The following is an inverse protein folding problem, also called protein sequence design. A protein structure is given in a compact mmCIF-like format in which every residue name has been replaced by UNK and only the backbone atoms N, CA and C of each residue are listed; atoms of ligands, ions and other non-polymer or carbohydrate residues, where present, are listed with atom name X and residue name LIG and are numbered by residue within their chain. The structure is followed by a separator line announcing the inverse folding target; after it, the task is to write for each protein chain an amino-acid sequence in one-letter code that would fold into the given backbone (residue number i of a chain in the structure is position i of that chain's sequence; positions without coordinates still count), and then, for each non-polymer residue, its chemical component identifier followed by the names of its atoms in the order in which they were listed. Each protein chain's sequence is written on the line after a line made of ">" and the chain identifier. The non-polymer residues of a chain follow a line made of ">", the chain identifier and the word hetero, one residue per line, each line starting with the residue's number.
data_IF_638323489822
#
_entry.id   IF_638323489822
#
_cell.length_a   1.000
_cell.length_b   1.000
_cell.length_c   1.000
_cell.angle_alpha   90.00
_cell.angle_beta   90.00
_cell.angle_gamma   90.00
#
_symmetry.space_group_name_H-M   'P 1'
#
loop_
_entity.id
_entity.type
_entity.pdbx_description
1 polymer ?
#
# COMPACT_ATOMS: atom_id res chain seq x y z
N UNK A 1 15.92 37.71 44.52
CA UNK A 1 15.33 37.53 43.41
C UNK A 1 16.13 36.95 42.12
N UNK A 2 15.66 35.74 41.65
CA UNK A 2 16.07 35.31 40.53
C UNK A 2 16.26 34.11 39.65
N UNK A 3 15.49 33.50 39.61
CA UNK A 3 14.98 31.84 39.17
C UNK A 3 15.38 32.37 37.49
N UNK A 4 16.32 31.96 37.08
CA UNK A 4 16.50 31.32 35.84
C UNK A 4 16.10 29.93 35.82
N UNK A 5 14.76 29.96 35.12
CA UNK A 5 13.98 28.57 34.48
C UNK A 5 15.27 28.19 33.05
N UNK A 6 15.06 26.89 33.02
CA UNK A 6 15.51 26.07 32.45
C UNK A 6 14.52 26.06 31.08
N UNK A 7 15.09 26.41 30.06
CA UNK A 7 14.89 26.28 28.64
C UNK A 7 15.48 24.93 27.97
N UNK A 8 14.48 24.10 28.34
CA UNK A 8 14.32 22.45 27.99
C UNK A 8 14.01 22.67 26.48
N UNK A 9 15.43 22.87 25.39
CA UNK A 9 14.76 23.11 23.88
C UNK A 9 15.22 21.46 23.86
N UNK A 10 14.10 20.93 22.98
CA UNK A 10 13.65 19.46 22.27
C UNK A 10 13.83 19.59 21.49
N UNK A 11 15.34 19.27 21.37
CA UNK A 11 15.76 19.09 19.49
C UNK A 11 15.00 18.28 18.97
N UNK A 12 13.70 18.39 18.13
CA UNK A 12 13.07 17.16 17.33
C UNK A 12 14.44 16.87 16.32
N UNK A 13 15.04 15.66 16.56
CA UNK A 13 15.59 15.12 15.48
C UNK A 13 14.48 14.87 14.68
N UNK A 14 14.35 15.80 13.00
CA UNK A 14 13.92 15.44 11.87
C UNK A 14 13.97 14.24 11.22
N UNK A 15 13.92 12.73 11.74
CA UNK A 15 14.31 11.75 11.06
C UNK A 15 13.85 11.80 9.77
N UNK A 16 14.60 12.30 8.85
CA UNK A 16 14.40 12.15 7.39
C UNK A 16 14.16 10.75 6.97
N UNK A 17 13.16 9.61 7.14
CA UNK A 17 12.77 8.85 6.02
C UNK A 17 13.23 8.80 5.00
N UNK A 18 14.17 8.32 4.30
CA UNK A 18 14.71 8.02 2.96
C UNK A 18 13.69 7.51 2.01
N UNK A 19 12.94 8.32 1.04
CA UNK A 19 11.94 7.69 0.19
C UNK A 19 12.12 6.54 0.02
N UNK A 20 11.53 5.06 0.22
CA UNK A 20 11.88 4.00 -0.38
C UNK A 20 11.04 3.48 -1.19
N UNK A 21 11.51 3.56 -2.59
CA UNK A 21 11.02 2.86 -3.97
C UNK A 21 11.09 1.53 -3.86
N UNK A 22 9.82 0.71 -4.42
CA UNK A 22 10.03 -0.63 -4.18
C UNK A 22 8.98 -0.88 -5.63
N UNK A 23 9.20 -2.01 -6.55
CA UNK A 23 8.24 -2.91 -7.55
C UNK A 23 7.92 -4.04 -6.75
N UNK A 24 6.78 -4.44 -6.94
CA UNK A 24 6.22 -5.41 -6.49
C UNK A 24 5.63 -5.91 -7.46
N UNK A 25 5.88 -7.33 -7.23
CA UNK A 25 4.81 -8.56 -8.57
C UNK A 25 3.18 -8.40 -7.89
N UNK A 26 2.33 -8.09 -8.40
CA UNK A 26 0.85 -8.65 -7.33
C UNK A 26 -0.01 -8.79 -8.39
N UNK A 27 -0.62 -9.73 -7.44
CA UNK A 27 -1.97 -10.44 -7.85
C UNK A 27 -3.45 -10.12 -7.45
N UNK A 28 -4.42 -9.67 -8.17
CA UNK A 28 -5.54 -9.68 -7.61
C UNK A 28 -6.84 -10.60 -8.10
N UNK A 29 -7.41 -11.08 -6.98
CA UNK A 29 -8.46 -12.23 -7.07
C UNK A 29 -9.67 -11.57 -6.83
N UNK A 30 -11.16 -12.41 -7.15
CA UNK A 30 -12.16 -11.86 -6.65
C UNK A 30 -12.19 -12.70 -5.56
N UNK A 31 -13.49 -12.42 -4.71
CA UNK A 31 -13.85 -12.97 -3.32
C UNK A 31 -14.17 -14.06 -3.59
N UNK A 32 -14.15 -15.14 -4.89
CA UNK A 32 -14.39 -16.08 -5.08
C UNK A 32 -12.87 -17.10 -5.73
N UNK A 33 -11.92 -16.41 -5.57
CA UNK A 33 -10.49 -16.88 -5.54
C UNK A 33 -10.26 -16.73 -6.87
N UNK A 34 -10.53 -16.26 -7.80
CA UNK A 34 -10.79 -16.39 -9.36
C UNK A 34 -9.69 -15.22 -9.61
N UNK A 35 -8.60 -15.34 -10.21
CA UNK A 35 -7.57 -14.58 -10.77
C UNK A 35 -8.36 -13.57 -11.35
N UNK A 36 -8.21 -11.99 -11.18
CA UNK A 36 -8.72 -11.32 -11.96
C UNK A 36 -7.90 -10.60 -12.41
N UNK A 37 -6.61 -9.86 -11.90
CA UNK A 37 -5.59 -9.12 -12.55
C UNK A 37 -4.41 -9.40 -11.86
N UNK A 38 -3.27 -9.08 -12.86
CA UNK A 38 -1.82 -9.20 -12.19
C UNK A 38 -1.53 -8.05 -12.83
N UNK A 39 0.08 -7.40 -12.46
CA UNK A 39 1.14 -6.98 -13.20
C UNK A 39 2.02 -6.37 -11.62
N UNK A 40 2.31 -5.04 -11.62
CA UNK A 40 3.17 -4.47 -10.65
C UNK A 40 2.66 -3.33 -10.44
N UNK A 41 2.91 -3.40 -8.76
CA UNK A 41 2.75 -1.83 -7.77
C UNK A 41 4.31 -1.13 -7.63
N UNK A 42 4.46 0.00 -8.10
CA UNK A 42 5.53 1.00 -7.88
C UNK A 42 5.24 1.70 -6.92
N UNK A 43 5.56 1.40 -5.45
CA UNK A 43 5.09 1.92 -4.32
C UNK A 43 6.36 2.58 -3.98
N UNK A 44 6.68 3.53 -3.41
CA UNK A 44 7.40 4.83 -2.73
C UNK A 44 6.79 4.99 -0.81
N UNK A 45 7.49 4.65 -0.50
CA UNK A 45 7.41 4.67 1.22
C UNK A 45 8.36 6.12 1.49
N UNK A 46 7.37 6.80 2.41
CA UNK A 46 7.91 8.20 2.82
C UNK A 46 7.47 7.84 4.24
N UNK A 47 8.48 7.72 5.07
CA UNK A 47 8.28 7.43 6.96
C UNK A 47 6.88 6.18 6.57
N UNK A 48 5.33 6.42 7.14
CA UNK A 48 4.61 5.87 7.64
C UNK A 48 3.70 6.34 6.21
N UNK A 49 4.00 6.73 5.09
CA UNK A 49 2.72 7.25 4.05
C UNK A 49 3.44 6.62 2.93
N UNK A 50 2.62 6.08 2.38
CA UNK A 50 2.56 5.30 1.24
C UNK A 50 2.01 5.66 -0.15
N UNK A 51 2.92 5.75 -1.40
CA UNK A 51 2.54 6.35 -2.26
C UNK A 51 2.61 5.12 -4.13
N UNK A 52 2.11 5.30 -5.09
CA UNK A 52 2.30 4.71 -5.84
C UNK A 52 1.37 4.72 -6.78
N UNK A 53 1.76 3.82 -7.70
CA UNK A 53 0.80 3.36 -9.19
C UNK A 53 1.14 2.26 -9.42
N UNK A 54 -0.20 1.85 -9.50
CA UNK A 54 -0.34 0.30 -9.74
C UNK A 54 -0.59 0.08 -11.68
N UNK A 55 0.30 -0.81 -11.90
CA UNK A 55 -0.28 -0.93 -13.57
C UNK A 55 -0.14 -2.65 -13.95
N UNK A 56 -1.58 -3.09 -14.02
CA UNK A 56 -1.98 -4.21 -14.12
C UNK A 56 -2.65 -4.65 -15.57
N UNK A 57 -2.45 -6.32 -15.86
CA UNK A 57 -3.47 -6.25 -16.95
C UNK A 57 -4.69 -7.61 -15.52
N UNK A 58 -5.64 -7.18 -16.74
CA UNK A 58 -6.91 -7.99 -16.71
C UNK A 58 -6.72 -9.46 -16.88
N UNK A 59 -7.58 -10.35 -16.75
CA UNK A 59 -7.85 -11.87 -17.61
C UNK A 59 -8.45 -11.44 -18.47
N UNK A 60 -9.22 -10.27 -18.89
CA UNK A 60 -9.50 -10.45 -20.34
C UNK A 60 -8.37 -9.53 -21.41
N UNK A 61 -7.46 -9.19 -20.66
CA UNK A 61 -5.91 -8.42 -21.47
C UNK A 61 -6.32 -7.23 -21.61
N UNK A 62 -6.81 -6.50 -20.72
CA UNK A 62 -7.01 -4.81 -20.85
C UNK A 62 -6.13 -4.95 -19.73
N UNK A 63 -5.52 -3.32 -20.06
CA UNK A 63 -4.92 -2.73 -18.93
C UNK A 63 -5.76 -1.99 -17.93
N UNK A 64 -5.26 -2.61 -16.85
CA UNK A 64 -5.93 -1.68 -15.36
C UNK A 64 -5.10 -1.16 -14.60
N UNK A 65 -5.17 0.93 -14.52
CA UNK A 65 -3.85 1.56 -13.88
C UNK A 65 -4.59 2.05 -13.02
N UNK A 66 -3.71 2.51 -11.92
CA UNK A 66 -4.51 3.12 -10.42
C UNK A 66 -3.37 3.82 -10.09
N UNK A 67 -3.82 4.52 -9.55
CA UNK A 67 -2.91 5.01 -7.87
C UNK A 67 -2.83 4.63 -6.59
N UNK A 68 -1.83 4.44 -5.95
CA UNK A 68 -1.97 3.48 -4.27
C UNK A 68 -1.38 5.00 -3.52
N UNK A 69 -1.93 5.60 -2.71
CA UNK A 69 -2.25 6.36 -1.81
C UNK A 69 -2.81 6.27 -0.41
N UNK A 70 -2.01 5.79 0.72
CA UNK A 70 -2.21 5.91 1.80
C UNK A 70 -1.47 5.46 2.73
N UNK A 71 -1.08 4.36 4.21
CA UNK A 71 -0.12 4.51 4.97
C UNK A 71 0.23 2.99 5.57
N UNK A 72 1.07 3.18 6.19
CA UNK A 72 1.77 1.72 6.91
C UNK A 72 1.74 1.98 8.19
N UNK A 73 1.28 1.06 8.92
CA UNK A 73 1.09 1.25 10.86
C UNK A 73 1.54 0.09 10.90
N UNK A 74 2.43 -0.39 12.15
CA UNK A 74 2.24 -1.77 12.64
C UNK A 74 2.68 -3.18 12.05
N UNK A 75 3.24 -2.51 10.67
CA UNK A 75 3.73 -3.56 9.53
C UNK A 75 2.49 -3.76 8.90
N UNK A 76 0.80 -3.35 9.25
CA UNK A 76 0.21 -3.08 8.21
C UNK A 76 -0.42 -1.74 7.39
N UNK A 77 -0.05 -2.16 6.08
CA UNK A 77 -0.71 -1.31 4.69
C UNK A 77 -2.28 -1.17 4.79
N UNK A 78 -2.33 0.25 4.96
CA UNK A 78 -3.94 0.24 4.18
C UNK A 78 -3.61 1.69 3.10
N UNK A 79 -4.02 1.52 2.21
CA UNK A 79 -3.70 1.88 0.83
C UNK A 79 -5.21 2.16 -0.02
N UNK A 80 -5.74 3.56 -0.53
CA UNK A 80 -6.39 3.55 -1.11
C UNK A 80 -6.29 3.41 -2.73
N UNK A 81 -7.02 2.69 -3.29
CA UNK A 81 -7.03 2.58 -4.97
C UNK A 81 -7.57 3.39 -5.64
N UNK A 82 -6.75 4.58 -6.18
CA UNK A 82 -7.54 5.93 -6.88
C UNK A 82 -7.48 5.73 -8.05
N UNK A 83 -8.16 6.39 -9.05
CA UNK A 83 -8.26 6.01 -9.95
C UNK A 83 -8.67 5.00 -11.03
N UNK A 84 -9.31 3.54 -10.09
CA UNK A 84 -9.29 2.58 -11.22
C UNK A 84 -10.20 2.75 -12.18
N UNK A 85 -10.22 2.15 -13.69
CA UNK A 85 -10.59 2.25 -14.88
C UNK A 85 -11.88 0.70 -14.62
N UNK A 86 -11.01 0.17 -13.65
CA UNK A 86 -12.45 -1.11 -14.23
C UNK A 86 -13.50 -1.19 -13.23
N UNK A 87 -14.33 -0.15 -13.21
CA UNK A 87 -15.79 0.51 -12.90
C UNK A 87 -15.80 -0.16 -11.15
N UNK A 88 -14.90 -0.41 -10.14
CA UNK A 88 -14.66 -0.70 -8.71
C UNK A 88 -14.41 0.75 -8.38
N UNK A 89 -14.74 1.11 -7.35
CA UNK A 89 -14.97 2.49 -6.66
C UNK A 89 -14.66 2.55 -5.00
N UNK A 90 -13.93 3.58 -4.49
CA UNK A 90 -13.12 3.08 -3.34
C UNK A 90 -12.78 2.23 -2.60
N UNK A 91 -12.40 1.80 -3.48
CA UNK A 91 -11.05 0.75 -2.60
C UNK A 91 -10.17 1.18 -1.91
N UNK A 92 -10.39 0.21 -0.99
CA UNK A 92 -9.35 0.43 -0.09
C UNK A 92 -8.54 -0.75 0.96
N UNK A 93 -7.25 -1.42 0.25
CA UNK A 93 -7.02 -2.38 0.18
C UNK A 93 -6.14 -2.64 1.83
N UNK A 94 -6.04 -3.46 3.00
CA UNK A 94 -5.54 -3.54 3.73
C UNK A 94 -4.84 -4.64 3.95
N UNK A 95 -3.24 -4.70 4.00
CA UNK A 95 -2.72 -5.94 4.09
C UNK A 95 -1.20 -6.03 4.85
N UNK A 96 -0.92 -7.18 4.72
CA UNK A 96 0.10 -7.47 6.15
C UNK A 96 0.97 -8.54 5.58
N UNK A 97 2.06 -8.65 6.17
CA UNK A 97 3.02 -9.73 5.64
C UNK A 97 2.53 -10.90 5.67
N UNK A 98 2.66 -11.69 5.01
CA UNK A 98 2.04 -12.79 5.06
C UNK A 98 2.80 -14.06 5.30
N UNK A 99 2.27 -15.17 6.68
CA UNK A 99 2.88 -15.83 7.03
C UNK A 99 4.26 -16.73 6.74
N UNK A 100 4.91 -17.14 6.66
CA UNK A 100 6.07 -17.76 6.29
C UNK A 100 6.90 -17.77 4.96
N UNK A 101 6.72 -16.21 4.42
CA UNK A 101 7.28 -15.97 3.48
C UNK A 101 8.29 -14.93 3.50
N UNK A 102 8.72 -14.82 5.02
CA UNK A 102 10.08 -14.54 5.14
C UNK A 102 9.48 -12.85 5.09
N UNK A 103 8.35 -12.14 5.00
CA UNK A 103 8.12 -10.84 5.46
C UNK A 103 8.10 -10.25 3.89
N UNK A 104 8.57 -10.87 2.68
CA UNK A 104 9.04 -10.49 1.32
C UNK A 104 7.25 -10.26 0.86
N UNK A 105 5.93 -11.04 0.98
CA UNK A 105 5.27 -11.01 0.68
C UNK A 105 3.59 -10.75 1.34
N UNK A 106 2.86 -9.79 0.94
CA UNK A 106 1.81 -9.13 1.70
C UNK A 106 0.58 -9.61 1.17
N UNK A 107 -0.65 -10.03 2.01
CA UNK A 107 -1.54 -10.56 1.40
C UNK A 107 -2.80 -9.25 1.88
N UNK A 108 -3.93 -9.35 1.43
CA UNK A 108 -5.05 -8.25 2.16
C UNK A 108 -6.22 -8.56 1.31
N UNK A 109 -7.22 -7.69 1.93
CA UNK A 109 -8.68 -7.94 1.13
C UNK A 109 -8.63 -6.31 0.51
N UNK A 110 -8.66 -6.63 -0.26
CA UNK A 110 -9.58 -4.64 -1.03
C UNK A 110 -10.81 -4.41 -0.79
N UNK A 111 -11.70 -4.09 -0.14
CA UNK A 111 -12.96 -3.20 0.24
C UNK A 111 -13.57 -2.48 -0.88
N UNK A 112 -14.01 -2.76 -1.67
CA UNK A 112 -14.79 -1.39 -2.34
C UNK A 112 -16.32 -1.20 -2.40
N UNK A 113 -16.77 -0.37 -2.64
CA UNK A 113 -18.08 -0.50 -3.25
C UNK A 113 -18.98 -1.41 -3.54
N UNK A 114 -19.80 -2.21 -2.80
CA UNK A 114 -20.58 -3.33 -3.46
C UNK A 114 -19.32 -4.82 -4.01
N UNK A 115 -18.48 -5.18 -3.57
CA UNK A 115 -17.43 -6.13 -3.88
C UNK A 115 -16.25 -6.11 -2.82
N UNK A 116 -15.52 -6.88 -2.93
CA UNK A 116 -14.33 -7.63 -2.11
C UNK A 116 -13.23 -8.11 -3.05
N UNK A 117 -12.43 -7.90 -3.33
CA UNK A 117 -10.94 -8.57 -3.81
C UNK A 117 -9.46 -8.61 -2.95
N UNK A 118 -9.12 -10.02 -3.13
CA UNK A 118 -8.32 -10.15 -2.35
C UNK A 118 -6.50 -9.94 -3.21
N UNK A 119 -5.85 -9.04 -2.61
CA UNK A 119 -4.74 -8.55 -2.99
C UNK A 119 -3.36 -9.06 -3.12
N UNK A 120 -2.45 -9.71 -3.39
CA UNK A 120 -1.25 -10.59 -3.17
C UNK A 120 -0.28 -9.67 -3.97
N UNK A 121 1.07 -8.76 -3.12
CA UNK A 121 1.67 -8.33 -4.05
C UNK A 121 2.96 -8.86 -2.74
N UNK A 122 4.27 -8.79 -3.80
CA UNK A 122 5.18 -9.10 -2.82
C UNK A 122 6.87 -8.49 -3.87
N UNK A 123 7.22 -8.10 -3.09
CA UNK A 123 8.85 -7.48 -3.66
C UNK A 123 9.62 -8.25 -4.28
N UNK A 124 10.28 -7.79 -5.67
CA UNK A 124 10.69 -8.29 -6.99
C UNK A 124 12.13 -8.43 -6.09
#
# INVERSE_FOLDING_TARGET
>A
MIKLAMTTALAAALMTSSALAATWSVTEQSAAGIKYASGTWNINNEGDKVTGKADLQLDTGAVLSYKLDGSISGGVYTVNLVGRDDSKKNCVWTGKAAEGLGGKVFTGEAVCEGTKMTIRGGLQ
#
